data_IF_867432351485
#
_entry.id   IF_867432351485
#
_cell.length_a   1.000
_cell.length_b   1.000
_cell.length_c   1.000
_cell.angle_alpha   90.00
_cell.angle_beta   90.00
_cell.angle_gamma   90.00
#
_symmetry.space_group_name_H-M   'P 1'
#
loop_
_entity.id
_entity.type
_entity.pdbx_description
1 polymer ?
#
# COMPACT_ATOMS: atom_id res chain seq x y z
N UNK A 1 4.77 7.74 17.32
CA UNK A 1 3.75 8.65 16.07
C UNK A 1 2.34 8.69 17.04
N UNK A 2 1.56 9.34 16.39
CA UNK A 2 0.11 9.49 16.68
C UNK A 2 -0.93 8.90 15.63
N UNK A 3 -1.84 8.28 15.99
CA UNK A 3 -2.68 7.81 14.92
C UNK A 3 -2.85 8.62 13.82
N UNK A 4 -3.18 10.43 13.92
CA UNK A 4 -3.13 10.78 12.78
C UNK A 4 -2.04 10.64 11.92
N UNK A 5 -0.90 10.81 12.65
CA UNK A 5 0.33 10.46 12.05
C UNK A 5 0.24 9.35 10.95
N UNK A 6 0.07 8.39 11.20
CA UNK A 6 0.01 6.88 10.98
C UNK A 6 -1.39 7.30 9.50
N UNK A 7 -2.13 7.74 9.75
CA UNK A 7 -2.96 7.57 8.77
C UNK A 7 -2.71 8.50 8.20
N UNK A 8 -1.99 9.48 7.75
CA UNK A 8 -1.17 10.28 6.87
C UNK A 8 -0.62 9.62 6.41
N UNK A 9 0.46 8.99 6.34
CA UNK A 9 1.26 7.91 6.29
C UNK A 9 0.32 7.10 5.08
N UNK A 10 -0.52 6.43 5.54
CA UNK A 10 -1.41 5.43 4.46
C UNK A 10 -1.98 6.30 3.66
N UNK A 11 -2.48 7.60 3.86
CA UNK A 11 -3.11 8.34 2.31
C UNK A 11 -1.83 8.66 1.45
N UNK A 12 -0.47 8.64 2.16
CA UNK A 12 0.47 8.95 0.67
C UNK A 12 0.52 7.52 0.24
N UNK A 13 0.61 6.41 0.87
CA UNK A 13 0.77 5.05 0.50
C UNK A 13 -0.54 4.70 -0.46
N UNK A 14 -1.35 5.26 -0.43
CA UNK A 14 -2.49 5.25 -0.98
C UNK A 14 -2.28 6.00 -2.77
N UNK A 15 -1.50 6.46 -3.01
CA UNK A 15 -1.07 7.48 -4.14
C UNK A 15 -0.28 5.92 -4.81
N UNK A 16 -0.20 4.84 -4.69
CA UNK A 16 -0.03 3.60 -5.21
C UNK A 16 -1.12 3.58 -6.67
N UNK A 17 -2.59 3.95 -6.02
CA UNK A 17 -3.56 3.32 -7.01
C UNK A 17 -3.96 4.44 -7.51
N UNK A 18 -4.12 4.44 -8.87
CA UNK A 18 -5.13 5.34 -9.64
C UNK A 18 -7.03 5.65 -8.89
N UNK A 19 -7.10 6.99 -9.18
CA UNK A 19 -8.43 6.63 -9.11
C UNK A 19 -9.49 5.81 -9.98
N UNK A 20 -10.24 5.44 -9.61
CA UNK A 20 -11.39 4.67 -10.71
C UNK A 20 -12.64 5.07 -10.09
N UNK A 21 -13.55 5.11 -11.54
CA UNK A 21 -14.43 5.39 -11.59
C UNK A 21 -15.74 4.31 -11.41
N UNK A 22 -16.72 3.92 -10.36
CA UNK A 22 -17.06 3.17 -9.88
C UNK A 22 -18.16 2.87 -11.26
N UNK A 23 -18.65 3.81 -11.89
CA UNK A 23 -19.81 4.15 -12.97
C UNK A 23 -18.95 4.06 -14.49
N UNK A 24 -18.00 3.94 -14.72
CA UNK A 24 -17.29 3.71 -15.63
C UNK A 24 -17.48 2.07 -16.58
N UNK A 25 -17.65 2.39 -17.85
CA UNK A 25 -17.38 0.70 -18.41
C UNK A 25 -16.37 0.74 -18.74
N UNK A 26 -15.48 1.36 -19.09
CA UNK A 26 -14.30 1.48 -20.09
C UNK A 26 -13.54 0.81 -18.88
N UNK A 27 -12.17 -0.23 -19.38
CA UNK A 27 -11.05 -0.62 -18.47
C UNK A 27 -10.25 0.87 -17.81
N UNK A 28 -9.91 0.22 -16.40
CA UNK A 28 -9.23 1.67 -16.01
C UNK A 28 -8.13 0.82 -14.99
N UNK A 29 -6.71 1.11 -15.30
CA UNK A 29 -5.79 0.75 -14.85
C UNK A 29 -5.16 1.19 -13.04
N UNK A 30 -5.35 0.27 -12.66
CA UNK A 30 -5.11 0.01 -11.19
C UNK A 30 -3.61 0.90 -10.71
N UNK A 31 -3.05 0.40 -11.21
CA UNK A 31 -1.03 0.94 -10.68
C UNK A 31 -1.28 2.57 -11.43
N UNK A 32 -0.84 3.24 -10.26
CA UNK A 32 -0.55 4.57 -11.08
C UNK A 32 1.12 4.09 -10.86
N UNK A 33 1.43 4.49 -12.60
CA UNK A 33 2.52 3.98 -12.75
C UNK A 33 3.91 5.02 -12.58
N UNK A 34 3.34 6.56 -12.21
CA UNK A 34 4.32 8.17 -11.70
C UNK A 34 4.22 7.69 -10.06
N UNK A 35 3.58 6.99 -9.69
CA UNK A 35 4.06 6.72 -8.69
C UNK A 35 5.22 5.63 -7.90
N UNK A 36 6.39 6.43 -7.38
CA UNK A 36 7.37 5.18 -6.81
C UNK A 36 6.75 4.25 -6.34
N UNK A 37 6.97 2.92 -6.23
CA UNK A 37 6.20 2.21 -6.05
C UNK A 37 7.00 1.42 -4.61
N UNK A 38 8.12 1.73 -4.47
CA UNK A 38 8.88 1.68 -3.41
C UNK A 38 8.43 2.85 -2.13
N UNK A 39 7.28 3.22 -2.51
CA UNK A 39 7.32 4.33 -1.26
C UNK A 39 5.73 3.96 -0.90
N UNK A 40 5.52 2.89 -1.51
CA UNK A 40 4.11 2.20 -0.88
C UNK A 40 4.53 1.44 0.42
N UNK A 41 3.69 1.28 1.24
CA UNK A 41 4.00 0.54 2.56
C UNK A 41 2.61 0.25 2.83
N UNK A 42 2.78 -1.09 3.67
CA UNK A 42 1.89 -1.21 4.60
C UNK A 42 2.41 -1.45 5.96
N UNK A 43 1.42 -1.43 6.73
CA UNK A 43 1.47 -1.43 8.25
C UNK A 43 0.66 -2.37 8.88
N UNK A 44 1.34 -3.44 9.70
CA UNK A 44 1.02 -4.26 10.12
C UNK A 44 0.59 -3.83 11.50
N UNK A 45 -0.77 -4.69 11.98
CA UNK A 45 -0.92 -4.36 13.44
C UNK A 45 -2.23 -3.26 13.26
N UNK A 46 -2.81 -2.80 12.05
CA UNK A 46 -3.71 -2.30 12.24
C UNK A 46 -4.68 -3.04 11.07
N UNK A 47 -6.12 -2.89 10.70
CA UNK A 47 -6.64 -3.03 9.96
C UNK A 47 -7.38 -1.78 9.38
N UNK A 48 -7.11 -1.46 7.64
CA UNK A 48 -7.73 -0.47 7.06
C UNK A 48 -8.26 -0.90 5.60
N UNK A 49 -9.06 -0.20 5.07
CA UNK A 49 -9.66 0.08 3.53
C UNK A 49 -8.89 1.33 2.90
N UNK A 50 -9.03 1.14 1.13
CA UNK A 50 -8.93 2.06 0.61
C UNK A 50 -9.89 2.34 -0.31
N UNK A 51 -10.09 3.39 -0.34
CA UNK A 51 -11.35 4.23 -1.24
C UNK A 51 -10.69 4.64 -2.11
N UNK A 52 -10.99 3.52 -3.70
CA UNK A 52 -10.18 4.47 -4.53
C UNK A 52 -11.47 5.31 -5.72
N UNK A 53 -12.36 5.84 -4.86
CA UNK A 53 -13.21 6.53 -5.57
C UNK A 53 -13.16 8.15 -5.81
N UNK A 54 -12.04 8.08 -4.53
CA UNK A 54 -11.50 9.50 -4.07
C UNK A 54 -10.29 9.84 -4.63
N UNK A 55 -9.92 10.93 -4.91
CA UNK A 55 -8.32 11.66 -5.50
C UNK A 55 -7.64 11.47 -4.92
N UNK A 56 -6.33 11.22 -5.14
CA UNK A 56 -4.98 11.06 -3.96
C UNK A 56 -4.85 12.62 -3.16
N UNK A 57 -4.80 11.92 -1.46
CA UNK A 57 -4.70 13.41 -1.04
C UNK A 57 -3.27 13.87 -1.15
N UNK A 58 -2.25 12.97 -1.63
CA UNK A 58 -0.79 13.79 -1.56
C UNK A 58 -0.46 13.28 -3.23
N UNK A 59 0.54 13.95 -3.64
CA UNK A 59 1.37 13.90 -4.86
C UNK A 59 2.09 12.94 -4.66
N UNK A 60 3.28 12.38 -5.56
CA UNK A 60 4.25 11.23 -5.97
C UNK A 60 5.36 11.76 -4.68
N UNK A 61 5.72 12.86 -4.45
CA UNK A 61 6.73 14.08 -3.83
C UNK A 61 6.32 14.11 -2.09
N UNK A 62 5.04 13.86 -1.96
CA UNK A 62 4.50 13.68 -0.70
C UNK A 62 3.83 15.05 -0.49
N UNK A 63 3.11 16.06 -1.20
CA UNK A 63 2.92 17.43 -1.08
C UNK A 63 1.75 17.25 -1.42
N UNK A 64 0.84 18.05 0.00
CA UNK A 64 -0.23 18.11 -0.01
C UNK A 64 -1.08 18.61 -1.25
N UNK A 65 -1.80 17.85 -1.99
CA UNK A 65 -2.74 18.59 -3.05
C UNK A 65 -4.33 18.18 -2.78
N UNK A 66 -5.14 17.59 -2.32
CA UNK A 66 -6.03 17.33 -1.77
C UNK A 66 -6.94 17.44 -0.35
N UNK A 67 -6.73 18.53 0.53
CA UNK A 67 -6.75 19.07 1.92
C UNK A 67 -8.04 17.68 2.33
N UNK A 68 -9.48 18.60 1.77
CA UNK A 68 -10.43 17.83 2.42
C UNK A 68 -11.33 16.49 2.08
N UNK A 69 -9.79 15.65 1.41
CA UNK A 69 -10.06 13.80 1.01
C UNK A 69 -9.70 13.24 1.78
N UNK A 70 -9.65 11.78 1.90
CA UNK A 70 -9.24 10.69 2.96
C UNK A 70 -9.70 9.96 1.52
N UNK A 71 -8.68 8.55 1.40
CA UNK A 71 -8.81 7.45 0.61
C UNK A 71 -8.71 6.10 1.57
N UNK A 72 -8.13 6.33 3.13
CA UNK A 72 -8.25 5.54 4.05
C UNK A 72 -9.28 5.45 4.88
N UNK A 73 -10.12 4.86 5.10
CA UNK A 73 -10.83 4.27 5.32
C UNK A 73 -11.05 3.08 6.51
N UNK A 74 -11.95 3.08 7.58
CA UNK A 74 -12.24 1.82 8.86
C UNK A 74 -10.75 1.48 9.24
N UNK A 75 -10.06 2.63 9.75
CA UNK A 75 -8.40 2.56 10.08
C UNK A 75 -8.75 2.22 11.21
N UNK A 76 -8.68 0.98 12.19
CA UNK A 76 -8.55 0.33 13.20
C UNK A 76 -7.39 -0.31 13.65
N UNK A 77 -7.61 -0.32 15.20
CA UNK A 77 -6.19 -0.85 16.15
C UNK A 77 -7.07 -1.92 16.83
N UNK A 78 -6.56 -3.02 17.32
CA UNK A 78 -7.13 -4.33 17.85
C UNK A 78 -8.65 -4.56 17.84
N UNK A 79 -9.17 -3.97 16.56
CA UNK A 79 -10.57 -4.24 16.40
C UNK A 79 -11.43 -2.84 16.32
N UNK A 80 -10.74 -1.52 16.85
CA UNK A 80 -11.52 -0.58 17.61
C UNK A 80 -11.20 0.22 16.67
N UNK A 81 -11.98 1.47 16.18
CA UNK A 81 -11.57 2.67 15.42
C UNK A 81 -10.39 3.40 16.23
N UNK A 82 -9.29 3.79 15.16
CA UNK A 82 -8.11 4.09 15.27
C UNK A 82 -7.58 5.29 16.63
N UNK A 83 -7.82 5.95 18.16
CA UNK A 83 -7.58 6.92 18.09
C UNK A 83 -6.51 7.74 17.71
N UNK A 84 -7.06 8.75 16.36
CA UNK A 84 -5.89 10.05 16.44
C UNK A 84 -5.15 10.72 17.08
N UNK A 85 -5.43 10.62 18.39
CA UNK A 85 -4.40 11.07 19.39
C UNK A 85 -3.67 10.31 20.31
N UNK A 86 -3.82 8.98 19.86
CA UNK A 86 -3.65 7.63 21.17
C UNK A 86 -1.56 7.57 20.09
N UNK A 87 -0.70 7.74 20.65
CA UNK A 87 0.52 7.54 20.39
C UNK A 87 0.96 5.90 20.42
N UNK A 88 1.58 5.54 19.23
CA UNK A 88 2.13 4.33 18.87
C UNK A 88 3.75 4.41 18.32
N UNK A 89 4.24 3.12 18.84
CA UNK A 89 5.62 3.20 18.60
C UNK A 89 5.15 1.92 17.54
N UNK A 90 6.00 3.07 16.15
CA UNK A 90 6.15 2.59 14.83
C UNK A 90 7.73 2.00 14.22
N UNK A 91 7.75 0.79 14.21
CA UNK A 91 9.14 0.02 13.43
C UNK A 91 9.01 0.42 12.17
N UNK A 92 10.24 1.01 11.65
CA UNK A 92 10.51 0.67 9.85
C UNK A 92 11.39 1.12 9.51
N UNK A 93 12.12 0.98 8.52
CA UNK A 93 12.92 1.12 7.72
C UNK A 93 13.90 3.01 7.90
N UNK A 94 15.25 3.18 7.84
CA UNK A 94 15.52 4.16 8.15
C UNK A 94 14.85 5.15 6.88
N UNK A 95 15.31 4.67 5.69
CA UNK A 95 14.80 5.11 4.06
C UNK A 95 13.66 6.44 4.74
N UNK A 96 12.51 5.76 4.86
CA UNK A 96 10.99 6.33 5.71
C UNK A 96 11.41 7.53 6.93
N UNK A 97 12.20 7.31 7.56
CA UNK A 97 12.72 8.12 8.96
C UNK A 97 13.44 9.75 8.60
N UNK A 98 14.21 9.26 7.24
CA UNK A 98 14.53 10.17 6.80
C UNK A 98 14.13 11.22 5.86
N UNK A 99 12.66 10.25 5.15
CA UNK A 99 12.40 11.34 4.14
C UNK A 99 11.18 12.29 4.30
N UNK A 100 11.14 12.58 3.37
CA UNK A 100 10.01 13.64 3.66
C UNK A 100 8.27 13.16 3.40
N UNK A 101 8.15 11.81 4.13
CA UNK A 101 6.99 10.98 4.24
C UNK A 101 6.05 11.57 5.03
N UNK A 102 4.67 12.15 4.64
CA UNK A 102 4.05 12.69 5.75
C UNK A 102 2.99 11.74 6.44
N UNK A 103 3.01 12.46 8.51
CA UNK A 103 2.76 11.63 9.21
C UNK A 103 4.36 11.11 9.60
N UNK A 104 5.48 10.62 9.20
CA UNK A 104 6.39 10.19 9.15
C UNK A 104 7.55 11.25 9.84
N UNK A 105 7.32 12.25 9.24
CA UNK A 105 8.59 13.45 9.36
C UNK A 105 8.39 14.29 10.16
N UNK A 106 6.62 13.93 11.03
CA UNK A 106 6.67 15.10 11.90
C UNK A 106 6.41 13.73 13.71
N UNK A 107 6.75 12.93 12.95
CA UNK A 107 6.62 12.10 14.40
C UNK A 107 7.65 12.84 15.69
N UNK A 108 7.25 12.61 16.60
CA UNK A 108 7.77 13.79 18.01
C UNK A 108 9.14 12.76 18.22
N UNK A 109 9.38 11.74 18.02
CA UNK A 109 10.40 11.09 18.68
C UNK A 109 10.81 9.81 17.19
N UNK A 110 12.19 9.56 16.79
CA UNK A 110 12.92 9.27 15.79
C UNK A 110 13.94 8.30 16.94
N UNK A 111 13.74 7.40 16.20
CA UNK A 111 15.63 6.39 16.99
C UNK A 111 15.91 5.57 16.07
N UNK A 112 17.00 5.65 15.24
CA UNK A 112 17.61 4.98 14.41
C UNK A 112 18.17 3.88 15.71
N UNK A 113 17.90 2.02 15.14
CA UNK A 113 18.19 1.28 15.83
C UNK A 113 19.69 0.94 14.56
N UNK A 114 20.60 0.68 15.43
CA UNK A 114 22.14 0.09 14.63
C UNK A 114 21.80 -1.60 13.90
N UNK A 115 20.85 -1.63 13.14
CA UNK A 115 20.43 -2.84 12.89
C UNK A 115 20.14 -3.20 11.54
N UNK A 116 20.77 -4.10 10.84
CA UNK A 116 20.39 -4.18 9.58
C UNK A 116 19.42 -5.09 9.17
N UNK A 117 17.97 -4.09 8.45
CA UNK A 117 16.98 -5.14 8.23
C UNK A 117 16.82 -6.49 7.31
N UNK A 118 18.14 -6.72 6.51
CA UNK A 118 18.50 -8.10 6.07
C UNK A 118 18.77 -9.23 6.97
N UNK A 119 19.57 -8.51 7.66
CA UNK A 119 19.95 -9.56 9.11
C UNK A 119 19.03 -10.04 10.09
N UNK A 120 18.31 -9.27 10.44
CA UNK A 120 17.25 -9.26 11.33
C UNK A 120 16.07 -10.38 10.25
N UNK A 121 16.23 -9.93 8.97
CA UNK A 121 15.36 -10.99 8.46
C UNK A 121 15.69 -12.46 8.38
N UNK A 122 16.99 -12.59 7.93
CA UNK A 122 17.45 -14.23 8.41
C UNK A 122 17.73 -14.43 9.34
N UNK A 123 18.23 -13.98 10.71
CA UNK A 123 18.19 -13.98 11.73
C UNK A 123 16.70 -14.79 12.00
N UNK A 124 15.86 -14.15 12.27
CA UNK A 124 14.18 -14.32 12.37
C UNK A 124 14.07 -16.18 11.32
N UNK A 125 14.13 -16.02 10.13
CA UNK A 125 13.69 -17.26 9.64
C UNK A 125 14.95 -18.12 10.07
N UNK A 126 15.58 -17.79 10.26
CA UNK A 126 16.53 -18.82 10.61
C UNK A 126 15.85 -19.35 12.45
N UNK A 127 15.29 -18.37 12.87
CA UNK A 127 15.23 -19.28 14.31
C UNK A 127 13.29 -19.78 14.22
N UNK A 128 12.59 -19.29 13.51
CA UNK A 128 11.28 -19.60 13.17
C UNK A 128 11.00 -21.06 12.48
N UNK A 129 12.31 -21.48 11.50
CA UNK A 129 12.49 -22.41 10.71
C UNK A 129 11.79 -22.52 9.41
N UNK A 130 10.37 -22.49 9.94
CA UNK A 130 9.37 -22.42 8.77
C UNK A 130 8.36 -21.18 9.59
N UNK A 131 8.05 -20.34 8.12
CA UNK A 131 7.77 -18.79 7.79
C UNK A 131 5.94 -19.35 7.50
N UNK A 132 5.24 -18.64 7.71
CA UNK A 132 3.83 -18.87 6.80
C UNK A 132 4.13 -17.38 6.09
N UNK A 133 3.51 -17.71 5.12
CA UNK A 133 4.02 -16.01 4.06
C UNK A 133 2.60 -15.70 3.80
N UNK A 134 1.51 -16.27 4.08
CA UNK A 134 0.04 -16.15 3.61
C UNK A 134 -0.63 -14.64 4.06
N UNK A 135 -1.21 -13.87 3.35
CA UNK A 135 -1.26 -12.46 3.46
C UNK A 135 -2.66 -12.37 4.73
N UNK A 136 -2.45 -11.45 5.60
CA UNK A 136 -2.93 -12.04 7.14
C UNK A 136 -4.33 -10.97 6.68
N UNK A 137 -4.56 -10.03 5.72
CA UNK A 137 -5.73 -9.71 5.04
C UNK A 137 -5.76 -8.23 5.63
N UNK A 138 -4.77 -7.96 6.53
CA UNK A 138 -5.45 -6.62 7.26
C UNK A 138 -5.67 -4.86 6.57
N UNK A 139 -5.58 -5.59 5.43
CA UNK A 139 -5.92 -4.03 4.81
C UNK A 139 -6.78 -4.45 3.03
N UNK A 140 -7.51 -4.18 2.65
CA UNK A 140 -8.47 -3.75 1.53
C UNK A 140 -8.60 -2.71 0.37
N UNK A 141 -9.38 -2.87 -0.30
CA UNK A 141 -10.33 -1.91 -1.66
C UNK A 141 -11.93 -1.90 -0.47
N UNK A 142 -12.45 -1.15 -0.64
CA UNK A 142 -13.61 -0.62 -0.12
C UNK A 142 -14.16 -1.29 -1.60
N UNK A 143 -15.75 -1.57 -1.04
CA UNK A 143 -15.99 -2.66 -2.33
C UNK A 143 -17.11 -1.69 -3.25
N UNK A 144 -17.11 -0.49 -3.04
CA UNK A 144 -17.47 0.84 -4.27
C UNK A 144 -17.30 0.71 -5.36
N UNK A 145 -16.14 -0.07 -6.09
CA UNK A 145 -15.43 -0.33 -6.86
C UNK A 145 -15.43 -1.52 -7.54
N UNK A 146 -16.71 -2.78 -6.89
CA UNK A 146 -16.26 -3.79 -7.60
C UNK A 146 -17.10 -4.25 -8.88
N UNK A 147 -18.07 -3.37 -9.28
CA UNK A 147 -18.39 -3.29 -10.86
C UNK A 147 -17.87 -2.30 -11.89
N UNK A 148 -16.87 -1.86 -11.50
CA UNK A 148 -15.65 -1.49 -12.41
C UNK A 148 -14.81 -2.46 -13.11
N UNK A 149 -14.48 -2.58 -14.53
CA UNK A 149 -13.28 -2.86 -14.99
C UNK A 149 -12.05 -2.57 -14.67
N UNK A 150 -11.35 -2.99 -13.50
CA UNK A 150 -10.28 -2.17 -13.41
C UNK A 150 -9.15 -3.75 -13.43
N UNK A 151 -7.93 -3.27 -13.83
CA UNK A 151 -6.82 -3.75 -14.75
C UNK A 151 -5.63 -3.41 -14.26
N UNK A 152 -4.82 -4.62 -14.00
CA UNK A 152 -3.11 -4.32 -13.78
C UNK A 152 -2.77 -5.46 -14.46
N UNK A 153 -1.43 -4.72 -14.74
CA UNK A 153 0.10 -5.47 -15.30
C UNK A 153 0.24 -6.18 -14.22
N UNK A 154 0.44 -7.51 -14.83
CA UNK A 154 1.68 -8.63 -14.27
C UNK A 154 2.53 -9.36 -14.91
N UNK A 155 3.46 -9.99 -14.74
CA UNK A 155 4.59 -11.11 -15.19
C UNK A 155 3.60 -12.26 -16.04
N UNK A 156 4.01 -12.92 -17.17
CA UNK A 156 3.80 -14.17 -17.61
C UNK A 156 3.22 -14.70 -16.89
N UNK A 157 4.03 -15.09 -15.78
CA UNK A 157 4.85 -15.78 -14.56
C UNK A 157 3.40 -16.10 -13.92
N UNK A 158 2.66 -14.72 -13.39
CA UNK A 158 1.43 -15.11 -12.87
C UNK A 158 0.28 -15.52 -13.27
N UNK A 159 0.12 -15.97 -14.77
CA UNK A 159 -0.79 -16.54 -15.01
C UNK A 159 -0.92 -17.83 -14.11
N UNK A 160 0.31 -18.73 -13.90
CA UNK A 160 0.42 -19.81 -13.80
C UNK A 160 -0.23 -20.17 -11.69
N UNK A 161 -0.64 -19.15 -11.37
CA UNK A 161 -0.92 -18.96 -10.09
C UNK A 161 -2.51 -18.25 -10.26
N UNK A 162 -2.69 -18.34 -11.06
CA UNK A 162 -4.47 -17.40 -11.21
C UNK A 162 -5.74 -18.98 -10.78
N UNK A 163 -5.07 -20.17 -11.05
CA UNK A 163 -6.06 -21.15 -10.90
C UNK A 163 -7.20 -21.22 -9.95
N UNK A 164 -6.62 -20.42 -8.77
CA UNK A 164 -7.30 -20.61 -7.55
C UNK A 164 -7.85 -19.12 -6.68
N UNK A 165 -7.95 -18.46 -8.06
CA UNK A 165 -8.31 -16.53 -7.59
C UNK A 165 -9.48 -16.91 -8.57
N UNK A 166 -10.45 -16.36 -6.74
CA UNK A 166 -11.82 -15.93 -7.73
C UNK A 166 -11.57 -14.34 -8.47
N UNK A 167 -10.89 -13.81 -7.23
CA UNK A 167 -11.22 -12.46 -7.75
C UNK A 167 -10.40 -11.51 -9.36
N UNK A 168 -9.83 -12.45 -9.68
CA UNK A 168 -8.61 -11.94 -10.71
C UNK A 168 -8.22 -12.97 -11.71
N UNK A 169 -8.56 -12.28 -12.86
CA UNK A 169 -8.84 -13.36 -14.36
C UNK A 169 -8.00 -12.57 -15.31
N UNK A 170 -7.32 -13.12 -16.32
CA UNK A 170 -6.59 -13.22 -17.30
C UNK A 170 -7.13 -12.51 -18.39
N UNK A 171 -7.24 -11.07 -18.68
CA UNK A 171 -7.56 -10.34 -19.76
C UNK A 171 -6.90 -10.43 -21.26
N UNK A 172 -5.65 -10.67 -21.35
CA UNK A 172 -5.01 -10.11 -22.48
C UNK A 172 -3.49 -9.70 -22.02
N UNK A 173 -2.55 -10.11 -23.35
CA UNK A 173 -1.21 -9.58 -23.33
C UNK A 173 -1.06 -7.85 -22.95
N UNK A 174 -0.14 -7.18 -22.72
CA UNK A 174 -0.27 -6.36 -22.52
C UNK A 174 0.56 -5.52 -23.92
N UNK A 175 0.01 -4.63 -24.80
CA UNK A 175 0.28 -4.47 -25.86
C UNK A 175 1.38 -3.01 -25.66
N UNK A 176 2.50 -3.27 -25.32
CA UNK A 176 3.22 -1.97 -24.80
C UNK A 176 4.48 -2.43 -25.73
N UNK A 177 5.04 -3.30 -25.79
CA UNK A 177 6.15 -4.23 -26.31
C UNK A 177 7.54 -4.24 -25.06
N UNK A 178 6.90 -3.98 -24.01
CA UNK A 178 7.36 -4.27 -23.13
C UNK A 178 6.67 -4.87 -21.56
N UNK A 179 6.17 -6.26 -21.40
CA UNK A 179 6.15 -6.53 -19.93
C UNK A 179 6.93 -6.44 -18.88
N UNK A 180 6.53 -5.31 -18.65
CA UNK A 180 7.47 -4.68 -17.27
C UNK A 180 6.07 -4.81 -16.26
N UNK A 181 5.88 -5.97 -15.80
CA UNK A 181 4.88 -6.12 -15.01
C UNK A 181 5.52 -6.65 -13.24
N UNK A 182 6.41 -5.87 -12.70
CA UNK A 182 6.37 -5.18 -11.72
C UNK A 182 7.73 -4.72 -11.90
N UNK A 183 7.38 -3.14 -10.66
CA UNK A 183 8.40 -2.13 -10.80
C UNK A 183 10.19 -2.83 -10.61
N UNK A 184 10.39 -3.65 -10.70
CA UNK A 184 11.90 -3.74 -10.37
C UNK A 184 12.83 -4.87 -11.61
N UNK A 185 12.22 -4.90 -12.38
CA UNK A 185 13.18 -5.08 -13.68
C UNK A 185 12.69 -4.76 -15.31
N UNK A 186 12.76 -3.77 -15.16
CA UNK A 186 13.18 -2.47 -16.53
C UNK A 186 14.44 -2.25 -16.58
#
# INVERSE_FOLDING_TARGET
MTGAQIKEWLEMSAGQFNQIDPNSKEPQQLINSSYPSYNYDVIDGLTYKFDLTQPNKYDREGKLVNQDVSRVRDLAYQGQPIDLNQTFLVVTNNYLTTGNFPGVKDAAEKRLLNLENRQDIIDYIVSEKTINQSADGNWSFLPNIANADIRFASSDNARAHLANQDAISYVGPINTGRICGVPFDC
#
